data_IF_794464882949
#
_entry.id   IF_794464882949
#
_cell.length_a   1.000
_cell.length_b   1.000
_cell.length_c   1.000
_cell.angle_alpha   90.00
_cell.angle_beta   90.00
_cell.angle_gamma   90.00
#
_symmetry.space_group_name_H-M   'P 1'
#
loop_
_entity.id
_entity.type
_entity.pdbx_description
1 polymer ?
#
# COMPACT_ATOMS: atom_id res chain seq x y z
N UNK A 1 8.83 13.03 15.06
CA UNK A 1 9.49 11.72 13.98
C UNK A 1 9.43 10.47 14.65
N UNK A 2 9.58 9.86 15.43
CA UNK A 2 8.89 7.86 15.50
C UNK A 2 8.09 8.35 15.28
N UNK A 3 6.60 8.45 14.68
CA UNK A 3 5.73 7.85 14.53
C UNK A 3 5.40 7.28 13.03
N UNK A 4 5.71 8.73 12.39
CA UNK A 4 5.78 9.20 10.75
C UNK A 4 7.13 7.83 10.12
N UNK A 5 8.28 7.71 11.43
CA UNK A 5 9.42 6.29 10.45
C UNK A 5 7.98 5.30 10.72
N UNK A 6 7.71 4.75 11.73
CA UNK A 6 6.87 3.72 11.99
C UNK A 6 6.13 3.45 10.67
N UNK A 7 5.29 4.30 10.27
CA UNK A 7 3.84 4.23 9.91
C UNK A 7 4.74 3.68 8.04
N UNK A 8 6.14 4.60 8.30
CA UNK A 8 6.81 4.85 6.73
C UNK A 8 6.89 3.27 6.76
N UNK A 9 8.18 2.67 7.77
CA UNK A 9 8.16 1.03 7.71
C UNK A 9 7.95 0.29 7.73
N UNK A 10 6.08 0.27 8.27
CA UNK A 10 5.19 -0.70 7.95
C UNK A 10 4.89 -0.72 6.62
N UNK A 11 4.75 0.59 6.17
CA UNK A 11 4.26 0.57 4.27
C UNK A 11 5.39 -0.23 3.67
N UNK A 12 6.98 0.48 4.27
CA UNK A 12 7.68 -0.28 3.43
C UNK A 12 7.98 -1.84 3.48
N UNK A 13 8.02 -2.51 5.00
CA UNK A 13 7.74 -3.65 5.55
C UNK A 13 6.63 -4.25 5.00
N UNK A 14 5.67 -4.08 4.54
CA UNK A 14 4.76 -4.94 4.09
C UNK A 14 4.03 -4.46 2.27
N UNK A 15 4.08 -3.35 2.27
CA UNK A 15 3.91 -3.38 0.94
C UNK A 15 4.88 -3.87 -0.39
N UNK A 16 6.04 -3.41 -0.16
CA UNK A 16 7.42 -3.96 -1.05
C UNK A 16 7.42 -5.25 -1.02
N UNK A 17 7.34 -6.37 0.11
CA UNK A 17 7.01 -7.46 -0.39
C UNK A 17 5.92 -7.80 -0.49
N UNK A 18 5.01 -7.81 0.10
CA UNK A 18 3.64 -8.37 -0.61
C UNK A 18 3.34 -7.79 -2.07
N UNK A 19 4.14 -6.73 -2.80
CA UNK A 19 4.32 -6.48 -4.48
C UNK A 19 5.30 -7.23 -4.92
N UNK A 20 6.18 -7.51 -4.24
CA UNK A 20 7.42 -8.60 -4.91
C UNK A 20 7.29 -10.00 -5.36
N UNK A 21 6.04 -10.07 -3.75
CA UNK A 21 5.44 -11.69 -4.39
C UNK A 21 4.43 -11.47 -5.16
N UNK A 22 3.55 -10.84 -5.56
CA UNK A 22 2.48 -10.15 -6.12
C UNK A 22 3.14 -10.53 -7.68
N UNK A 23 4.41 -9.71 -8.13
CA UNK A 23 5.04 -9.91 -8.89
C UNK A 23 5.97 -11.31 -9.12
N UNK A 24 6.54 -12.01 -8.38
CA UNK A 24 6.94 -12.79 -8.79
C UNK A 24 6.16 -14.94 -8.97
N UNK A 25 4.86 -14.74 -8.11
CA UNK A 25 3.88 -15.64 -8.38
C UNK A 25 2.36 -15.04 -8.80
N UNK A 26 2.01 -13.71 -9.92
CA UNK A 26 1.04 -13.32 -9.94
C UNK A 26 -0.38 -14.34 -10.49
N UNK A 27 0.17 -15.57 -10.96
CA UNK A 27 -0.93 -16.64 -11.02
C UNK A 27 -1.09 -17.43 -9.95
N UNK A 28 -0.32 -17.54 -9.11
CA UNK A 28 -0.74 -18.57 -7.53
C UNK A 28 -1.52 -17.66 -6.87
N UNK A 29 -1.47 -16.27 -6.86
CA UNK A 29 -1.91 -15.30 -6.77
C UNK A 29 -3.70 -15.04 -6.75
N UNK A 30 -3.68 -14.84 -7.92
CA UNK A 30 -5.00 -14.62 -9.17
C UNK A 30 -5.87 -16.09 -9.13
N UNK A 31 -5.11 -17.31 -8.92
CA UNK A 31 -6.02 -18.34 -8.99
C UNK A 31 -6.65 -18.36 -7.61
N UNK A 32 -5.74 -18.31 -6.55
CA UNK A 32 -6.45 -18.32 -5.50
C UNK A 32 -7.35 -17.39 -4.66
N UNK A 33 -7.34 -15.98 -5.22
CA UNK A 33 -8.37 -14.97 -5.05
C UNK A 33 -9.85 -15.42 -6.29
N UNK A 34 -9.87 -16.53 -7.57
CA UNK A 34 -10.61 -16.66 -8.49
C UNK A 34 -11.29 -17.63 -7.69
N UNK A 35 -10.72 -18.53 -6.39
CA UNK A 35 -11.45 -19.60 -5.38
C UNK A 35 -12.06 -19.09 -4.55
N UNK A 36 -11.55 -18.04 -4.11
CA UNK A 36 -12.42 -17.63 -2.77
C UNK A 36 -13.19 -16.47 -3.19
N UNK A 37 -13.24 -15.88 -4.31
CA UNK A 37 -14.62 -14.99 -5.05
C UNK A 37 -15.53 -15.51 -6.04
N UNK A 38 -15.30 -16.80 -6.12
CA UNK A 38 -16.08 -17.72 -7.69
C UNK A 38 -16.13 -16.71 -8.71
N UNK A 39 -15.19 -16.33 -8.83
CA UNK A 39 -14.80 -15.17 -10.41
C UNK A 39 -13.68 -15.63 -10.83
N UNK A 40 -13.67 -15.77 -12.12
CA UNK A 40 -12.38 -15.21 -13.12
C UNK A 40 -11.37 -14.21 -12.57
N UNK A 41 -10.43 -14.25 -11.96
CA UNK A 41 -9.73 -12.76 -11.91
C UNK A 41 -8.39 -12.96 -12.33
N UNK A 42 -8.17 -12.00 -13.60
CA UNK A 42 -6.88 -12.14 -14.16
C UNK A 42 -5.77 -11.27 -14.03
N UNK A 43 -4.46 -11.73 -14.27
CA UNK A 43 -3.10 -11.04 -13.58
C UNK A 43 -3.18 -9.69 -13.65
N UNK A 44 -3.81 -9.05 -14.59
CA UNK A 44 -4.19 -7.57 -15.20
C UNK A 44 -4.81 -6.84 -13.82
N UNK A 45 -5.87 -7.71 -13.67
CA UNK A 45 -6.56 -7.03 -12.51
C UNK A 45 -5.89 -7.12 -11.10
N UNK A 46 -5.33 -8.08 -10.58
CA UNK A 46 -4.14 -8.05 -9.89
C UNK A 46 -3.09 -6.86 -9.71
N UNK A 47 -2.48 -6.95 -10.78
CA UNK A 47 -1.68 -5.55 -10.72
C UNK A 47 -2.34 -4.49 -10.55
N UNK A 48 -3.10 -3.81 -11.19
CA UNK A 48 -4.33 -3.00 -10.73
C UNK A 48 -4.66 -2.53 -9.50
N UNK A 49 -5.14 -3.48 -9.24
CA UNK A 49 -5.41 -3.96 -7.63
C UNK A 49 -4.55 -3.39 -6.55
N UNK A 50 -3.62 -3.86 -7.02
CA UNK A 50 -2.10 -3.86 -5.91
C UNK A 50 -1.78 -2.21 -6.22
N UNK A 51 -1.76 -1.60 -7.58
CA UNK A 51 -1.34 -0.36 -7.74
C UNK A 51 -2.16 0.50 -7.17
N UNK A 52 -3.43 0.62 -7.54
CA UNK A 52 -4.51 1.18 -6.63
C UNK A 52 -4.68 1.35 -5.05
N UNK A 53 -4.19 0.12 -4.33
CA UNK A 53 -3.70 -0.07 -3.03
C UNK A 53 -2.67 0.80 -2.86
N UNK A 54 -1.22 0.48 -3.58
CA UNK A 54 -0.55 1.15 -3.22
C UNK A 54 -0.43 2.88 -3.47
N UNK A 55 -1.47 3.53 -4.46
CA UNK A 55 -1.48 4.75 -4.55
C UNK A 55 -2.26 5.34 -3.09
N UNK A 56 -3.34 4.48 -2.64
CA UNK A 56 -4.58 4.82 -1.50
C UNK A 56 -3.68 4.90 -0.42
N UNK A 57 -2.47 3.73 -0.25
CA UNK A 57 -1.65 4.21 1.16
C UNK A 57 -0.72 5.31 1.05
N UNK A 58 -0.09 5.35 -0.05
CA UNK A 58 0.91 6.47 -0.74
C UNK A 58 0.06 7.82 0.01
N UNK A 59 -1.36 8.50 -0.30
CA UNK A 59 -2.08 8.90 -0.63
C UNK A 59 -2.10 9.39 1.19
N UNK A 60 -2.85 8.43 1.75
CA UNK A 60 -3.09 8.41 3.31
C UNK A 60 -1.32 9.07 3.79
N UNK A 61 -0.36 7.99 3.45
CA UNK A 61 0.73 8.74 4.46
C UNK A 61 0.87 10.32 3.98
N UNK A 62 0.92 10.47 2.80
CA UNK A 62 1.35 12.58 2.33
C UNK A 62 0.07 13.30 3.10
N UNK A 63 -0.82 12.50 3.23
CA UNK A 63 -2.15 13.65 3.86
C UNK A 63 -1.43 13.21 5.92
N UNK A 64 -1.03 12.43 5.86
CA UNK A 64 -0.70 11.96 7.54
C UNK A 64 0.70 13.20 7.34
N UNK A 65 1.93 13.01 6.87
CA UNK A 65 2.69 13.86 6.72
C UNK A 65 2.71 15.31 7.01
N UNK A 66 1.36 15.71 5.96
CA UNK A 66 1.07 17.32 5.27
C UNK A 66 0.68 17.80 6.65
N UNK A 67 -0.50 16.83 7.39
CA UNK A 67 -1.41 17.72 8.95
C UNK A 67 -0.25 17.47 9.56
N UNK A 68 0.89 16.66 9.80
CA UNK A 68 1.93 16.93 10.68
C UNK A 68 2.81 17.94 10.69
N UNK A 69 2.89 18.54 9.68
CA UNK A 69 3.90 19.17 9.03
C UNK A 69 3.34 21.10 9.59
N UNK A 70 1.93 21.01 9.35
CA UNK A 70 0.88 22.40 9.35
C UNK A 70 1.12 21.96 11.21
N UNK A 71 0.61 21.02 11.90
CA UNK A 71 0.95 20.97 13.03
C UNK A 71 2.01 21.36 14.07
N UNK A 72 3.12 21.29 13.46
CA UNK A 72 4.23 21.82 13.85
C UNK A 72 4.64 23.05 13.47
N UNK A 73 4.08 23.49 12.24
CA UNK A 73 4.63 25.10 11.42
C UNK A 73 3.72 26.13 12.75
N UNK A 74 2.52 25.90 13.31
CA UNK A 74 1.89 26.17 14.30
C UNK A 74 2.48 26.38 15.61
N UNK A 75 2.95 25.37 15.93
CA UNK A 75 4.15 25.19 17.32
C UNK A 75 5.21 26.65 17.24
N UNK A 76 5.90 25.88 15.96
CA UNK A 76 7.09 27.09 15.60
C UNK A 76 6.92 28.30 15.79
N UNK A 77 5.78 29.30 15.91
CA UNK A 77 5.29 30.50 15.55
C UNK A 77 4.57 30.93 16.66
#
# INVERSE_FOLDING_TARGET
MALLRAIGFCFLLLVAPLGAFLASYPQLVADALSQWLGTAVSRGQLGLAFMLLTALCLRIDLGVRRRYQQRQALVSS
#
